data_IF_055513677975
#
_entry.id   IF_055513677975
#
_cell.length_a   1.000
_cell.length_b   1.000
_cell.length_c   1.000
_cell.angle_alpha   90.00
_cell.angle_beta   90.00
_cell.angle_gamma   90.00
#
_symmetry.space_group_name_H-M   'P 1'
#
loop_
_entity.id
_entity.type
_entity.pdbx_description
1 polymer ?
#
# COMPACT_ATOMS: atom_id res chain seq x y z
N UNK A 1 2.64 4.35 8.06
CA UNK A 1 3.71 3.23 7.92
C UNK A 1 4.91 4.30 7.57
N UNK A 2 4.91 4.70 6.34
CA UNK A 2 6.47 5.23 6.00
C UNK A 2 6.97 6.10 7.10
N UNK A 3 6.51 7.10 7.89
CA UNK A 3 6.88 8.46 8.56
C UNK A 3 6.88 7.88 10.15
N UNK A 4 5.93 6.29 10.29
CA UNK A 4 5.98 5.90 11.55
C UNK A 4 7.83 4.87 11.36
N UNK A 5 8.05 4.11 10.48
CA UNK A 5 9.27 3.37 10.34
C UNK A 5 10.57 4.92 10.65
N UNK A 6 10.39 5.37 9.35
CA UNK A 6 11.40 6.51 9.80
C UNK A 6 11.61 7.40 11.23
N UNK A 7 10.72 7.69 12.01
CA UNK A 7 10.73 7.96 13.47
C UNK A 7 11.19 7.11 14.29
N UNK A 8 10.69 5.29 14.20
CA UNK A 8 11.07 4.88 15.04
C UNK A 8 12.24 3.91 14.43
N UNK A 9 13.10 4.72 13.43
CA UNK A 9 14.49 3.68 13.01
C UNK A 9 15.05 3.28 13.78
N UNK A 10 15.05 3.63 14.55
CA UNK A 10 16.33 2.94 15.80
C UNK A 10 15.64 1.84 16.85
N UNK A 11 14.47 1.88 16.83
CA UNK A 11 13.78 0.83 17.71
C UNK A 11 13.23 -0.47 16.89
N UNK A 12 14.38 -1.15 17.32
CA UNK A 12 14.36 -3.13 16.65
C UNK A 12 12.34 -3.80 16.72
N UNK A 13 11.78 -3.06 18.39
CA UNK A 13 10.40 -3.72 18.36
C UNK A 13 9.65 -3.08 17.22
N UNK A 14 9.97 -2.04 16.85
CA UNK A 14 9.21 -1.28 16.11
C UNK A 14 9.24 -2.57 14.19
N UNK A 15 10.03 -2.92 14.19
CA UNK A 15 10.03 -3.72 12.49
C UNK A 15 8.26 -4.50 12.63
N UNK A 16 8.24 -4.04 11.51
CA UNK A 16 6.69 -4.45 10.61
C UNK A 16 6.86 -5.65 9.91
N UNK A 17 5.89 -6.63 10.19
CA UNK A 17 5.95 -7.98 9.03
C UNK A 17 5.53 -7.46 7.77
N UNK A 18 5.40 -8.72 6.69
CA UNK A 18 5.01 -8.57 5.58
C UNK A 18 4.25 -7.48 5.82
N UNK A 19 3.78 -6.04 3.83
CA UNK A 19 2.77 -5.09 3.91
C UNK A 19 1.07 -5.81 4.15
N UNK A 20 1.03 -7.17 3.20
CA UNK A 20 0.36 -8.24 3.31
C UNK A 20 -0.52 -8.50 4.35
N UNK A 21 -0.02 -7.98 5.84
CA UNK A 21 -0.58 -8.96 6.86
C UNK A 21 -1.19 -7.43 7.86
N UNK A 22 -0.66 -6.12 7.05
CA UNK A 22 -0.75 -5.03 7.55
C UNK A 22 -2.11 -4.70 7.13
N UNK A 23 -3.50 -5.05 7.75
CA UNK A 23 -4.53 -4.97 7.30
C UNK A 23 -5.32 -3.66 7.83
N UNK A 24 -6.76 -3.41 7.33
CA UNK A 24 -7.45 -2.38 7.56
C UNK A 24 -7.95 -3.26 9.06
N UNK A 25 -7.81 -4.63 9.28
CA UNK A 25 -8.45 -5.19 10.23
C UNK A 25 -7.36 -4.94 11.62
N UNK A 26 -5.97 -4.77 11.17
CA UNK A 26 -4.80 -4.55 12.73
C UNK A 26 -5.49 -3.25 13.71
N UNK A 27 -5.29 -3.47 14.79
CA UNK A 27 -5.53 -2.95 16.35
C UNK A 27 -5.66 -0.94 15.93
N UNK A 28 -4.13 -0.39 15.41
CA UNK A 28 -4.06 0.70 14.80
C UNK A 28 -4.55 1.16 13.22
N UNK A 29 -5.25 0.63 12.60
CA UNK A 29 -5.95 0.91 11.18
C UNK A 29 -7.92 0.62 12.16
N UNK A 30 -7.86 0.16 12.88
CA UNK A 30 -9.45 -0.06 13.79
C UNK A 30 -9.41 1.05 14.14
N UNK A 31 -8.26 1.64 15.22
CA UNK A 31 -8.45 2.58 16.28
C UNK A 31 -8.53 3.95 15.19
N UNK A 32 -7.60 3.99 14.13
CA UNK A 32 -7.81 4.93 12.99
C UNK A 32 -9.15 5.46 12.50
N UNK A 33 -9.99 4.29 12.33
CA UNK A 33 -11.62 4.11 11.53
C UNK A 33 -12.47 4.58 12.48
N UNK A 34 -12.33 3.90 13.57
CA UNK A 34 -13.31 4.35 14.44
C UNK A 34 -13.01 5.62 14.98
N UNK A 35 -12.25 6.74 15.32
CA UNK A 35 -11.65 7.97 15.60
C UNK A 35 -12.00 8.56 14.46
N UNK A 36 -12.24 8.32 13.20
CA UNK A 36 -12.13 8.89 11.81
C UNK A 36 -13.73 9.44 11.57
N UNK A 37 -14.33 8.29 11.93
CA UNK A 37 -15.65 8.06 11.64
C UNK A 37 -16.58 9.20 12.98
N UNK A 38 -16.05 8.75 14.21
CA UNK A 38 -16.43 9.82 15.40
C UNK A 38 -16.28 10.84 15.11
N UNK A 39 -15.33 11.46 15.06
CA UNK A 39 -14.39 13.36 14.55
C UNK A 39 -15.98 13.47 13.10
N UNK A 40 -15.98 12.52 12.10
CA UNK A 40 -16.56 13.40 10.93
C UNK A 40 -18.05 13.64 11.70
N UNK A 41 -18.59 12.74 12.06
CA UNK A 41 -19.87 12.51 12.21
C UNK A 41 -20.21 13.35 13.50
N UNK A 42 -19.52 13.61 14.09
CA UNK A 42 -19.52 14.51 15.04
C UNK A 42 -19.38 15.72 14.61
N UNK A 43 -19.12 16.35 13.76
CA UNK A 43 -18.91 17.26 12.57
C UNK A 43 -19.93 17.57 11.48
N UNK A 44 -20.80 16.57 11.46
CA UNK A 44 -21.34 16.30 10.34
C UNK A 44 -21.08 16.57 8.84
N UNK A 45 -20.02 16.05 8.86
CA UNK A 45 -18.96 15.99 8.14
C UNK A 45 -18.65 14.44 7.46
N UNK A 46 -18.98 14.13 5.87
CA UNK A 46 -18.93 12.53 5.42
C UNK A 46 -17.48 11.64 5.99
N UNK A 47 -17.53 10.21 6.55
CA UNK A 47 -16.95 9.96 6.64
C UNK A 47 -16.43 8.87 5.74
N UNK A 48 -15.28 8.86 4.38
CA UNK A 48 -15.28 8.06 3.11
C UNK A 48 -14.45 7.25 3.49
N UNK A 49 -14.59 5.66 3.17
CA UNK A 49 -13.65 4.75 3.09
C UNK A 49 -12.36 4.91 1.97
N UNK A 50 -11.31 4.03 2.23
CA UNK A 50 -10.13 3.60 1.71
C UNK A 50 -10.54 2.91 0.06
N UNK A 51 -9.66 3.74 -0.75
CA UNK A 51 -9.77 2.51 -2.36
C UNK A 51 -9.13 1.03 -2.13
N UNK A 52 -10.44 0.25 -2.25
CA UNK A 52 -10.18 -1.36 -3.07
C UNK A 52 -9.32 -1.15 -4.24
N UNK A 53 -8.14 -1.30 -4.13
CA UNK A 53 -7.46 -1.36 -4.89
C UNK A 53 -7.24 -2.64 -6.47
N UNK A 54 -8.14 -3.45 -6.11
CA UNK A 54 -8.31 -4.75 -7.28
C UNK A 54 -8.96 -4.13 -8.44
N UNK A 55 -8.24 -4.85 -9.07
CA UNK A 55 -9.08 -4.44 -10.63
C UNK A 55 -9.38 -5.88 -11.32
N UNK A 56 -10.28 -5.93 -12.15
CA UNK A 56 -10.80 -7.09 -13.00
C UNK A 56 -9.69 -7.95 -13.48
N UNK A 57 -9.77 -8.97 -13.34
CA UNK A 57 -9.04 -10.18 -13.88
C UNK A 57 -9.36 -10.63 -15.21
N UNK A 58 -8.89 -10.55 -16.28
CA UNK A 58 -9.34 -10.88 -17.58
C UNK A 58 -8.66 -12.40 -17.19
N UNK A 59 -9.74 -13.45 -18.33
CA UNK A 59 -9.26 -14.43 -19.01
C UNK A 59 -9.01 -15.66 -17.28
N UNK A 60 -9.29 -15.43 -16.22
CA UNK A 60 -8.87 -16.33 -14.84
C UNK A 60 -10.48 -15.87 -13.94
N UNK A 61 -11.41 -16.65 -14.28
CA UNK A 61 -13.00 -16.20 -13.65
C UNK A 61 -12.59 -16.74 -12.16
N UNK A 62 -12.03 -17.94 -11.65
CA UNK A 62 -11.84 -18.01 -10.18
C UNK A 62 -10.95 -16.82 -9.61
N UNK A 63 -10.09 -16.60 -10.50
CA UNK A 63 -9.37 -14.71 -9.31
C UNK A 63 -10.00 -13.75 -9.93
N UNK A 64 -11.02 -13.69 -11.16
CA UNK A 64 -11.44 -12.70 -10.91
C UNK A 64 -12.49 -12.88 -9.37
N UNK A 65 -13.40 -13.60 -9.31
CA UNK A 65 -14.19 -13.90 -7.99
C UNK A 65 -13.69 -13.81 -7.11
N UNK A 66 -13.25 -14.50 -6.93
CA UNK A 66 -11.78 -14.02 -5.68
C UNK A 66 -11.52 -12.82 -4.97
N UNK A 67 -10.95 -11.69 -6.25
CA UNK A 67 -10.70 -10.66 -6.09
C UNK A 67 -11.95 -9.61 -5.62
N UNK A 68 -13.40 -10.00 -6.30
CA UNK A 68 -13.99 -9.30 -6.33
C UNK A 68 -14.73 -9.72 -4.90
N UNK A 69 -14.62 -10.67 -5.01
CA UNK A 69 -15.53 -11.38 -3.40
C UNK A 69 -14.78 -10.52 -2.33
N UNK A 70 -13.00 -10.42 -2.25
CA UNK A 70 -12.36 -9.34 -1.27
C UNK A 70 -12.91 -7.52 -1.35
N UNK A 71 -13.06 -7.22 -2.77
CA UNK A 71 -14.05 -5.97 -2.84
C UNK A 71 -15.31 -6.02 -1.87
N UNK A 72 -15.82 -7.04 -2.06
CA UNK A 72 -17.24 -6.90 -1.20
C UNK A 72 -17.49 -7.02 0.15
N UNK A 73 -16.20 -7.82 0.72
CA UNK A 73 -16.17 -8.12 2.46
C UNK A 73 -15.21 -6.91 2.57
N UNK A 74 -14.14 -5.53 2.19
CA UNK A 74 -13.67 -4.52 2.20
C UNK A 74 -14.77 -3.23 2.02
N UNK A 75 -15.88 -3.53 1.36
CA UNK A 75 -16.90 -2.50 1.71
C UNK A 75 -18.06 -2.52 2.22
N UNK A 76 -18.34 -4.00 2.86
CA UNK A 76 -19.03 -4.52 3.39
C UNK A 76 -18.23 -4.38 5.47
N UNK A 77 -16.94 -3.98 5.22
CA UNK A 77 -16.67 -3.88 6.91
C UNK A 77 -16.63 -2.09 6.66
N UNK A 78 -16.50 -1.20 5.73
CA UNK A 78 -16.60 -0.09 5.88
C UNK A 78 -17.99 0.23 5.84
N UNK A 79 -19.24 0.30 5.34
CA UNK A 79 -20.50 0.31 5.75
C UNK A 79 -20.66 0.46 6.96
N UNK A 80 -20.41 -0.90 7.66
CA UNK A 80 -20.88 -1.70 8.77
C UNK A 80 -20.05 -0.56 10.10
N UNK A 81 -19.05 -0.65 9.71
CA UNK A 81 -18.33 0.04 10.73
C UNK A 81 -18.92 2.04 10.41
N UNK A 82 -19.71 2.26 9.84
CA UNK A 82 -20.61 3.75 9.84
C UNK A 82 -19.93 4.67 8.42
N UNK A 83 -19.35 4.31 7.41
CA UNK A 83 -18.41 4.97 6.35
C UNK A 83 -20.07 5.50 5.51
N UNK A 84 -20.15 6.37 4.78
CA UNK A 84 -20.92 7.23 4.25
C UNK A 84 -20.81 7.13 2.91
N UNK A 85 -19.40 6.51 2.63
CA UNK A 85 -19.32 6.14 1.00
C UNK A 85 -18.05 5.76 1.05
N UNK A 86 -17.40 5.26 -0.43
CA UNK A 86 -16.08 4.84 -0.27
C UNK A 86 -15.41 4.67 -1.90
N UNK A 87 -14.39 4.54 -2.13
CA UNK A 87 -13.22 4.75 -3.12
C UNK A 87 -13.07 3.03 -3.61
N UNK A 88 -12.98 3.58 -4.99
CA UNK A 88 -12.51 1.68 -6.02
C UNK A 88 -11.85 2.58 -7.28
N UNK A 89 -10.83 1.42 -7.51
CA UNK A 89 -9.72 1.67 -8.60
C UNK A 89 -10.09 2.27 -9.41
N UNK A 90 -11.48 1.21 -9.65
CA UNK A 90 -11.87 0.57 -11.72
C UNK A 90 -12.92 1.23 -11.65
N UNK A 91 -13.83 1.25 -12.86
CA UNK A 91 -15.21 1.52 -12.51
C UNK A 91 -15.94 0.44 -12.61
N UNK A 92 -15.71 -0.87 -12.90
CA UNK A 92 -16.56 -1.82 -12.95
C UNK A 92 -16.70 -2.32 -11.68
N UNK A 93 -15.59 -1.52 -10.77
CA UNK A 93 -16.19 -2.18 -9.24
C UNK A 93 -17.41 -0.99 -8.95
N UNK A 94 -17.79 0.04 -9.50
CA UNK A 94 -18.71 0.80 -8.67
C UNK A 94 -19.92 0.24 -8.35
N UNK A 95 -20.43 -0.90 -9.60
CA UNK A 95 -21.74 -1.55 -9.12
C UNK A 95 -21.20 -2.33 -7.50
N UNK A 96 -20.51 -3.48 -7.44
CA UNK A 96 -20.30 -3.87 -6.35
C UNK A 96 -20.24 -2.97 -4.67
N UNK A 97 -19.54 -1.73 -5.24
CA UNK A 97 -19.80 -0.86 -3.97
C UNK A 97 -20.88 -0.10 -3.98
N UNK A 98 -21.80 -0.31 -4.75
CA UNK A 98 -22.98 0.37 -4.54
C UNK A 98 -24.25 -0.52 -3.89
N UNK A 99 -24.01 -1.80 -4.73
CA UNK A 99 -24.83 -3.09 -4.29
C UNK A 99 -24.89 -3.45 -2.57
N UNK A 100 -23.46 -3.23 -1.73
CA UNK A 100 -23.36 -3.27 -0.48
C UNK A 100 -23.77 -2.06 0.07
N UNK A 101 -23.00 -1.01 -0.42
CA UNK A 101 -23.41 0.33 0.30
C UNK A 101 -25.13 0.61 0.22
N UNK A 102 -25.52 0.43 -0.70
CA UNK A 102 -27.47 0.61 -0.67
C UNK A 102 -28.10 -0.45 0.25
N UNK A 103 -27.74 -2.08 0.49
CA UNK A 103 -28.48 -2.69 1.15
C UNK A 103 -28.23 -1.98 2.48
N UNK A 104 -26.80 -1.52 3.42
CA UNK A 104 -26.73 -1.06 4.26
C UNK A 104 -26.89 0.28 4.92
N UNK A 105 -26.74 1.05 4.30
CA UNK A 105 -27.12 2.33 3.95
C UNK A 105 -27.95 2.84 3.95
N UNK A 106 -29.16 2.95 4.47
CA UNK A 106 -30.54 2.74 3.88
C UNK A 106 -31.21 4.23 3.61
N UNK A 107 -29.93 5.38 4.01
CA UNK A 107 -30.36 7.09 3.89
C UNK A 107 -29.26 7.33 3.36
N UNK A 108 -29.22 8.92 2.83
CA UNK A 108 -28.06 9.42 2.02
C UNK A 108 -26.72 9.21 2.86
N UNK A 109 -26.44 9.01 4.50
CA UNK A 109 -25.34 9.37 5.17
C UNK A 109 -25.46 8.30 6.42
N UNK A 110 -24.72 8.27 6.84
CA UNK A 110 -25.04 7.69 8.30
C UNK A 110 -24.07 8.32 9.68
N UNK A 111 -24.29 9.54 9.65
CA UNK A 111 -24.10 10.89 10.68
C UNK A 111 -24.66 10.48 11.80
N UNK A 112 -25.43 9.54 11.87
CA UNK A 112 -26.43 9.07 13.25
C UNK A 112 -25.45 8.19 14.03
N UNK A 113 -24.93 7.48 13.88
CA UNK A 113 -23.59 6.81 14.10
C UNK A 113 -22.89 7.33 14.42
N UNK A 114 -22.56 7.72 15.91
CA UNK A 114 -21.92 8.64 16.11
C UNK A 114 -20.60 8.35 17.02
N UNK A 115 -20.36 7.18 16.78
CA UNK A 115 -19.59 6.42 17.78
C UNK A 115 -18.75 7.00 19.38
N UNK A 116 -20.05 7.28 19.69
CA UNK A 116 -19.87 8.13 21.67
C UNK A 116 -19.07 7.58 21.86
N UNK A 117 -18.91 5.65 22.10
CA UNK A 117 -18.65 4.94 22.93
C UNK A 117 -17.16 5.02 22.48
N UNK A 118 -16.26 5.09 21.40
CA UNK A 118 -14.90 5.31 21.17
C UNK A 118 -14.28 6.14 22.05
N UNK A 119 -13.01 5.39 22.44
CA UNK A 119 -12.08 6.19 23.19
C UNK A 119 -10.51 5.88 22.36
N UNK A 120 -10.02 6.75 22.02
CA UNK A 120 -8.87 6.51 21.43
C UNK A 120 -7.93 7.23 21.52
N UNK A 121 -6.68 6.44 21.76
CA UNK A 121 -5.07 7.48 22.70
C UNK A 121 -3.90 7.49 21.31
N UNK A 122 -3.35 8.25 21.57
CA UNK A 122 -2.12 8.45 20.52
C UNK A 122 -1.64 7.12 20.40
N UNK A 123 -1.74 6.21 21.71
CA UNK A 123 -0.94 5.01 21.74
C UNK A 123 -1.63 3.91 21.35
N UNK A 124 -2.98 3.81 20.89
CA UNK A 124 -3.60 3.03 20.16
C UNK A 124 -3.57 3.19 18.53
N UNK A 125 -3.13 4.39 18.06
CA UNK A 125 -2.77 5.44 16.68
C UNK A 125 -1.30 4.66 16.22
N UNK A 126 -0.80 4.58 17.34
CA UNK A 126 0.96 4.09 17.15
C UNK A 126 1.32 3.15 17.67
N UNK A 127 0.66 2.23 17.88
CA UNK A 127 0.92 0.78 17.81
C UNK A 127 1.34 -0.21 16.76
N UNK A 128 2.56 -0.23 17.11
CA UNK A 128 3.15 -1.45 15.67
C UNK A 128 3.12 -2.80 15.71
N UNK A 129 2.08 -3.49 17.05
CA UNK A 129 2.11 -4.96 17.26
C UNK A 129 1.22 -5.30 16.21
N UNK A 130 1.45 -5.85 15.30
CA UNK A 130 0.88 -6.15 13.92
C UNK A 130 1.14 -8.05 13.81
N UNK A 131 0.20 -8.55 14.09
CA UNK A 131 0.21 -9.97 14.10
C UNK A 131 0.76 -10.41 12.38
N UNK A 132 2.14 -10.92 12.11
CA UNK A 132 2.47 -11.07 10.84
C UNK A 132 3.88 -11.35 10.88
N UNK A 133 4.57 -11.79 10.00
CA UNK A 133 6.44 -12.43 9.81
C UNK A 133 6.77 -11.58 8.47
N UNK A 134 7.96 -11.63 8.44
CA UNK A 134 8.83 -11.14 7.18
C UNK A 134 8.76 -12.77 6.90
N UNK A 135 9.13 -12.89 5.24
CA UNK A 135 8.59 -13.67 4.50
C UNK A 135 9.54 -13.60 3.16
N UNK A 136 10.30 -14.67 2.45
CA UNK A 136 10.91 -14.28 1.27
C UNK A 136 10.00 -13.60 -0.21
N UNK A 137 8.83 -14.15 0.19
CA UNK A 137 7.56 -13.63 -0.60
C UNK A 137 7.16 -12.24 -0.24
N UNK A 138 7.17 -12.10 1.03
CA UNK A 138 6.82 -10.41 1.07
C UNK A 138 8.00 -9.45 0.50
N UNK A 139 9.33 -9.76 0.75
CA UNK A 139 9.83 -9.23 0.24
C UNK A 139 10.42 -9.62 -1.28
N UNK A 140 10.01 -10.56 -2.19
CA UNK A 140 10.00 -10.17 -3.34
C UNK A 140 8.34 -9.27 -3.75
N UNK A 141 7.24 -9.53 -3.09
CA UNK A 141 6.33 -8.37 -3.45
C UNK A 141 6.61 -7.08 -3.24
N UNK A 142 7.22 -6.26 -2.35
CA UNK A 142 8.06 -5.16 -2.22
C UNK A 142 9.15 -4.86 -3.58
N UNK A 143 10.04 -5.72 -3.68
CA UNK A 143 10.83 -5.57 -5.08
C UNK A 143 10.17 -5.55 -6.38
N UNK A 144 9.08 -6.08 -6.53
CA UNK A 144 8.30 -6.37 -7.72
C UNK A 144 7.37 -4.74 -7.79
N UNK A 145 6.82 -4.59 -6.80
CA UNK A 145 5.69 -3.40 -6.68
C UNK A 145 6.68 -2.30 -7.03
N UNK A 146 7.70 -1.81 -6.28
CA UNK A 146 8.72 -0.84 -6.36
C UNK A 146 9.19 -0.72 -7.78
N UNK A 147 9.70 -1.82 -8.11
CA UNK A 147 10.78 -1.77 -9.35
C UNK A 147 9.66 -1.33 -10.66
N UNK A 148 9.01 -1.97 -10.61
CA UNK A 148 7.42 -1.64 -11.76
C UNK A 148 7.16 -0.63 -11.29
N UNK A 149 6.54 0.04 -10.34
CA UNK A 149 6.01 1.40 -9.86
C UNK A 149 7.23 2.25 -10.32
N UNK A 150 8.57 1.99 -10.30
CA UNK A 150 9.57 3.30 -10.26
C UNK A 150 9.80 3.54 -12.04
N UNK A 151 9.86 2.40 -12.75
CA UNK A 151 10.06 1.77 -13.63
C UNK A 151 8.87 2.60 -14.99
N UNK A 152 7.46 2.92 -14.38
CA UNK A 152 6.58 3.33 -15.08
C UNK A 152 6.53 4.85 -14.91
N UNK A 153 6.85 5.48 -13.48
CA UNK A 153 6.85 6.61 -12.73
C UNK A 153 7.46 7.80 -13.93
N UNK A 154 8.80 7.06 -13.81
CA UNK A 154 10.25 7.97 -14.48
C UNK A 154 9.72 8.11 -16.02
N UNK A 155 8.69 7.39 -16.30
CA UNK A 155 7.86 7.46 -18.19
C UNK A 155 6.95 8.50 -17.63
N UNK A 156 6.43 8.81 -16.81
CA UNK A 156 5.03 10.22 -16.51
C UNK A 156 3.95 9.34 -15.79
N UNK A 157 4.15 7.94 -15.80
CA UNK A 157 2.82 7.13 -14.99
C UNK A 157 2.99 6.61 -13.75
N UNK A 158 2.03 7.63 -12.79
CA UNK A 158 2.36 7.37 -11.70
C UNK A 158 0.88 6.80 -10.94
N UNK A 159 -0.02 5.94 -11.76
CA UNK A 159 -0.91 4.64 -11.20
C UNK A 159 -0.25 3.61 -12.33
N UNK A 160 -0.35 2.12 -11.45
CA UNK A 160 0.37 1.19 -12.09
C UNK A 160 -0.20 0.07 -11.86
N UNK A 161 -0.59 -0.55 -12.76
CA UNK A 161 -1.68 -2.26 -12.49
C UNK A 161 -0.12 -3.38 -12.30
N UNK A 162 -0.17 -3.40 -11.13
CA UNK A 162 1.03 -4.65 -10.76
C UNK A 162 -0.20 -5.43 -9.84
N UNK A 163 -0.50 -7.18 -10.27
CA UNK A 163 -0.37 -8.09 -10.18
C UNK A 163 -1.83 -8.11 -9.78
N UNK A 164 -2.75 -7.45 -10.09
CA UNK A 164 -4.16 -7.27 -10.02
C UNK A 164 -4.30 -6.36 -9.30
N UNK A 165 -3.21 -5.31 -8.78
CA UNK A 165 -4.04 -4.16 -8.32
C UNK A 165 -3.50 -2.73 -8.57
N UNK A 166 -4.20 -2.04 -8.80
CA UNK A 166 -3.79 -0.38 -8.91
C UNK A 166 -3.05 -0.13 -8.20
N UNK A 167 -1.61 -0.32 -8.08
CA UNK A 167 -0.43 0.33 -7.07
C UNK A 167 -0.03 1.90 -7.15
N UNK A 168 -0.11 2.58 -6.33
CA UNK A 168 0.34 4.22 -6.47
C UNK A 168 2.15 4.58 -5.89
N UNK A 169 2.03 5.63 -5.84
CA UNK A 169 3.65 6.18 -4.92
C UNK A 169 3.71 5.49 -3.54
N UNK A 170 2.33 5.61 -2.66
CA UNK A 170 2.25 5.10 -1.98
C UNK A 170 2.94 3.69 -0.95
N UNK A 171 1.78 3.10 -1.91
CA UNK A 171 2.63 1.46 -2.20
C UNK A 171 4.18 1.35 -2.34
N UNK A 172 4.53 1.73 -3.47
CA UNK A 172 5.77 1.86 -3.56
C UNK A 172 6.60 2.72 -2.29
N UNK A 173 6.25 3.74 -1.85
CA UNK A 173 7.22 4.21 -0.43
C UNK A 173 7.07 3.22 0.79
N UNK A 174 5.81 2.50 0.80
CA UNK A 174 5.95 1.59 1.88
C UNK A 174 6.44 0.54 1.33
N UNK A 175 6.57 -0.18 0.63
CA UNK A 175 7.69 -1.08 -0.30
C UNK A 175 9.15 -0.88 0.46
N UNK A 176 9.37 0.15 -0.62
CA UNK A 176 11.13 0.60 -0.48
C UNK A 176 10.96 1.06 1.33
N UNK A 177 10.75 1.13 1.97
CA UNK A 177 11.07 1.71 3.44
C UNK A 177 11.03 0.25 4.49
N UNK A 178 9.93 -0.18 4.11
CA UNK A 178 10.16 -1.53 4.40
C UNK A 178 11.18 -2.75 4.67
N UNK A 179 11.51 -2.80 3.03
CA UNK A 179 13.20 -3.58 2.72
C UNK A 179 13.69 -2.76 3.09
N UNK A 180 14.08 -0.91 3.28
CA UNK A 180 15.42 -0.53 4.33
C UNK A 180 14.65 -0.79 5.41
N UNK A 181 14.05 -0.78 6.57
CA UNK A 181 13.83 -1.01 7.99
C UNK A 181 14.21 -2.60 8.30
N UNK A 182 14.12 -3.75 7.19
CA UNK A 182 14.03 -5.12 7.66
C UNK A 182 16.04 -5.32 6.98
N UNK A 183 16.75 -4.63 6.36
CA UNK A 183 18.33 -4.38 6.05
C UNK A 183 18.74 -4.05 7.33
N UNK A 184 18.20 -2.96 7.75
CA UNK A 184 18.76 -1.66 8.67
C UNK A 184 18.65 -2.85 10.26
N UNK A 185 17.68 -3.49 10.50
CA UNK A 185 17.54 -4.11 11.49
C UNK A 185 17.93 -5.47 11.42
N UNK A 186 18.92 -5.73 10.51
CA UNK A 186 19.18 -7.36 10.05
C UNK A 186 18.04 -8.48 10.41
N UNK A 187 17.17 -7.99 9.68
CA UNK A 187 15.67 -9.07 9.80
C UNK A 187 16.06 -10.06 9.58
N UNK A 188 15.04 -11.67 10.10
CA UNK A 188 15.52 -12.58 9.09
C UNK A 188 14.07 -12.83 8.53
N UNK A 189 13.89 -13.69 7.68
CA UNK A 189 12.58 -13.96 6.85
C UNK A 189 12.39 -15.52 7.51
N UNK A 190 10.76 -15.84 8.00
CA UNK A 190 10.86 -17.17 8.69
C UNK A 190 11.22 -18.23 8.11
N UNK A 191 11.55 -18.38 6.74
CA UNK A 191 12.39 -19.55 6.18
C UNK A 191 13.86 -19.15 6.74
N UNK A 192 14.20 -18.33 7.64
CA UNK A 192 15.69 -18.41 8.13
C UNK A 192 16.55 -17.77 7.55
N UNK A 193 16.43 -17.09 6.56
CA UNK A 193 17.12 -16.39 5.62
C UNK A 193 17.37 -14.36 6.29
N UNK A 194 18.79 -14.50 6.53
CA UNK A 194 18.93 -13.20 6.93
C UNK A 194 18.93 -12.16 5.36
N UNK A 195 17.82 -11.22 5.76
CA UNK A 195 17.66 -10.21 4.78
C UNK A 195 18.99 -8.89 5.03
N UNK A 196 19.14 -9.08 3.73
CA UNK A 196 20.98 -8.66 4.12
C UNK A 196 20.92 -7.74 2.22
N UNK A 197 21.38 -6.42 2.13
CA UNK A 197 21.88 -6.46 0.84
C UNK A 197 21.84 -7.07 -0.09
N UNK A 198 22.77 -7.92 0.04
CA UNK A 198 23.09 -8.78 -0.90
C UNK A 198 21.43 -9.90 -1.33
N UNK A 199 21.06 -10.13 -0.53
CA UNK A 199 19.50 -10.97 -0.38
C UNK A 199 18.53 -10.35 -1.46
N UNK A 200 18.20 -8.83 -0.96
CA UNK A 200 17.81 -8.13 -1.73
C UNK A 200 18.12 -7.59 -3.22
N UNK A 201 19.32 -7.21 -3.44
CA UNK A 201 19.71 -7.81 -5.11
C UNK A 201 19.76 -8.79 -5.97
N UNK A 202 19.51 -10.05 -5.08
CA UNK A 202 19.56 -11.34 -5.68
C UNK A 202 17.88 -11.19 -5.98
N UNK A 203 17.18 -10.63 -4.93
CA UNK A 203 15.76 -10.60 -5.34
C UNK A 203 15.25 -9.64 -6.52
N UNK A 204 16.21 -8.07 -6.60
CA UNK A 204 16.14 -7.21 -7.69
C UNK A 204 16.32 -7.78 -8.92
N UNK A 205 17.15 -9.06 -8.95
CA UNK A 205 17.81 -9.44 -10.40
C UNK A 205 17.15 -9.93 -10.89
N UNK A 206 16.66 -10.87 -10.01
CA UNK A 206 15.21 -11.88 -10.23
C UNK A 206 13.48 -11.05 -10.48
N UNK A 207 13.22 -10.33 -10.27
CA UNK A 207 12.77 -9.46 -10.40
C UNK A 207 12.34 -8.73 -12.14
N UNK A 208 13.27 -7.87 -11.75
CA UNK A 208 13.62 -7.04 -12.60
C UNK A 208 13.75 -8.07 -14.74
N UNK A 209 14.47 -8.77 -14.04
CA UNK A 209 13.90 -9.94 -15.54
C UNK A 209 12.73 -10.31 -15.41
N UNK A 210 12.01 -10.41 -14.85
CA UNK A 210 10.37 -10.50 -15.64
C UNK A 210 9.85 -9.13 -16.16
N UNK A 211 10.60 -7.96 -16.11
CA UNK A 211 9.77 -6.66 -16.55
C UNK A 211 10.02 -6.50 -17.84
N UNK A 212 9.78 -7.64 -18.89
CA UNK A 212 10.81 -7.23 -20.14
C UNK A 212 9.78 -6.74 -21.27
N UNK A 213 8.23 -5.62 -20.95
CA UNK A 213 7.59 -5.21 -21.33
C UNK A 213 7.70 -3.65 -21.20
N UNK A 214 8.29 -3.57 -20.18
CA UNK A 214 9.13 -2.26 -19.74
C UNK A 214 10.75 -1.78 -20.55
N UNK A 215 10.70 -0.33 -20.28
CA UNK A 215 11.61 0.19 -20.96
C UNK A 215 12.93 -0.40 -20.12
N UNK A 216 13.72 -0.58 -20.78
CA UNK A 216 14.85 -1.16 -19.91
C UNK A 216 15.84 -0.54 -19.35
N UNK A 217 16.06 0.75 -19.55
CA UNK A 217 16.51 1.88 -18.92
C UNK A 217 15.96 2.04 -17.72
N UNK A 218 14.51 2.36 -17.94
CA UNK A 218 13.82 2.48 -16.58
C UNK A 218 13.72 1.70 -15.67
N UNK A 219 13.66 0.50 -16.20
CA UNK A 219 14.22 -0.95 -15.27
C UNK A 219 15.68 -0.77 -14.20
N UNK A 220 16.37 -0.68 -14.93
CA UNK A 220 17.81 -0.42 -14.59
C UNK A 220 17.58 0.86 -13.81
N UNK A 221 17.45 2.21 -14.04
CA UNK A 221 17.22 2.78 -13.17
C UNK A 221 16.85 2.43 -11.91
N UNK A 222 15.94 1.68 -12.02
CA UNK A 222 15.17 1.41 -10.82
C UNK A 222 16.05 0.53 -9.94
N UNK A 223 16.72 -0.42 -10.24
CA UNK A 223 16.74 -1.04 -10.10
C UNK A 223 18.08 -0.36 -9.12
N UNK A 224 19.14 0.34 -9.77
CA UNK A 224 19.90 1.00 -9.29
C UNK A 224 19.41 2.02 -7.67
N UNK A 225 18.35 2.10 -8.09
CA UNK A 225 17.73 3.42 -6.91
C UNK A 225 17.03 2.27 -5.67
N UNK A 226 16.48 1.43 -6.15
CA UNK A 226 16.69 0.63 -4.80
C UNK A 226 17.80 -0.15 -3.98
N UNK A 227 18.46 -0.85 -5.20
CA UNK A 227 19.81 -1.37 -4.46
C UNK A 227 20.77 0.24 -3.04
N UNK A 228 20.83 0.70 -3.65
CA UNK A 228 20.89 2.18 -3.45
C UNK A 228 20.16 2.13 -1.87
N UNK A 229 18.83 2.38 -1.98
CA UNK A 229 17.92 2.66 -1.12
C UNK A 229 17.93 1.68 0.35
N UNK A 230 18.04 0.50 -0.12
CA UNK A 230 18.33 -0.29 1.08
C UNK A 230 19.55 -0.45 1.53
N UNK A 231 20.79 0.18 1.33
CA UNK A 231 22.45 0.57 1.65
C UNK A 231 22.18 1.40 1.78
N UNK A 232 21.05 2.39 2.30
CA UNK A 232 21.14 4.04 2.91
C UNK A 232 21.19 3.95 4.64
N UNK A 233 22.26 4.88 5.04
CA UNK A 233 22.23 5.25 6.33
C UNK A 233 20.59 5.84 7.07
N UNK A 234 20.23 6.32 6.35
CA UNK A 234 18.47 7.20 6.71
C UNK A 234 17.81 7.20 5.47
N UNK A 235 16.35 6.40 5.14
CA UNK A 235 15.69 7.06 4.26
C UNK A 235 15.68 8.02 3.51
N UNK A 236 15.61 7.96 2.09
CA UNK A 236 15.25 9.08 1.54
C UNK A 236 14.22 9.77 1.65
N UNK A 237 13.97 11.06 1.80
CA UNK A 237 12.28 11.96 1.66
C UNK A 237 11.27 10.86 0.89
N UNK A 238 11.47 10.94 -0.12
CA UNK A 238 10.30 10.41 -0.94
C UNK A 238 10.65 10.18 -2.59
N UNK A 239 10.23 8.93 -3.00
CA UNK A 239 10.96 8.19 -4.16
C UNK A 239 10.81 9.70 -5.45
N UNK A 240 9.91 9.78 -5.61
CA UNK A 240 9.17 10.81 -6.18
C UNK A 240 10.64 12.26 -6.29
N UNK A 241 10.93 12.32 -5.27
CA UNK A 241 11.72 13.72 -5.36
C UNK A 241 13.06 13.10 -5.75
N UNK A 242 13.48 11.94 -5.43
CA UNK A 242 14.98 11.25 -5.53
C UNK A 242 14.55 11.35 -6.69
N UNK A 243 13.68 10.57 -7.82
CA UNK A 243 13.64 10.17 -9.32
C UNK A 243 13.00 10.96 -10.25
N UNK A 244 13.14 12.62 -9.90
CA UNK A 244 12.47 13.82 -10.49
C UNK A 244 13.29 14.05 -11.58
N UNK A 245 14.91 13.89 -11.36
CA UNK A 245 15.51 14.31 -12.35
C UNK A 245 15.62 13.23 -13.37
N UNK A 246 14.96 12.33 -13.18
CA UNK A 246 14.59 11.41 -14.18
C UNK A 246 13.35 11.12 -15.15
N UNK A 247 12.94 12.04 -15.48
CA UNK A 247 11.82 12.11 -15.76
C UNK A 247 11.64 12.38 -17.11
N UNK A 248 10.63 11.78 -17.88
CA UNK A 248 11.11 11.54 -19.45
C UNK A 248 10.48 13.05 -20.23
N UNK A 249 11.78 14.03 -20.22
CA UNK A 249 11.42 14.64 -20.66
C UNK A 249 10.53 15.13 -22.43
N UNK A 250 10.17 14.08 -23.26
CA UNK A 250 9.79 14.06 -23.93
C UNK A 250 8.28 13.94 -23.75
N UNK A 251 7.74 13.61 -22.33
CA UNK A 251 6.22 13.81 -21.77
C UNK A 251 5.58 15.17 -21.34
N UNK A 252 6.65 16.00 -20.86
CA UNK A 252 6.71 17.71 -21.19
C UNK A 252 6.37 18.02 -22.21
N UNK A 253 6.44 17.75 -22.93
CA UNK A 253 6.17 18.88 -24.92
C UNK A 253 5.06 18.31 -25.41
N UNK A 254 4.34 17.02 -25.11
CA UNK A 254 2.88 16.46 -25.46
C UNK A 254 1.61 17.22 -24.53
N UNK A 255 2.07 18.06 -23.86
CA UNK A 255 1.10 18.46 -23.04
C UNK A 255 1.34 20.15 -22.64
N UNK A 256 1.34 20.73 -24.04
CA UNK A 256 1.13 22.21 -24.42
C UNK A 256 0.64 22.22 -25.47
#
# INVERSE_FOLDING_TARGET
IFSFIKRQRYNKSAVLPDRATVTMTCPFMQAYVNLLIQTCHKRGAAAIGGMAAQIPIKGNEKANNAAMDKVRADKLREVLAGHDGTWVAHPALVPIALEVFNKHMLGPNQYHVRREEVRVSALDLLNPNVDGQITEAGARANVSALLAYCANWVRGNGCVPINHLMEDAATAEISRISLWQWVFHGSKTVEGKPVTPQFIDQIIASEAAKLTSLDPNAVDLSRRYLSQQVRAKEPSEFLTTDLTAHLDNSISQSRI
#
